data_IF_055154235133
#
_entry.id   IF_055154235133
#
_cell.length_a   1.000
_cell.length_b   1.000
_cell.length_c   1.000
_cell.angle_alpha   90.00
_cell.angle_beta   90.00
_cell.angle_gamma   90.00
#
_symmetry.space_group_name_H-M   'P 1'
#
loop_
_entity.id
_entity.type
_entity.pdbx_description
1 polymer ?
#
# COMPACT_ATOMS: atom_id res chain seq x y z
N UNK A 1 36.00 -2.59 -3.35
CA UNK A 1 34.57 -2.46 -4.27
C UNK A 1 33.21 -2.69 -3.42
N UNK A 2 32.58 -1.52 -3.55
CA UNK A 2 31.76 -1.10 -2.64
C UNK A 2 30.34 -1.17 -2.78
N UNK A 3 29.57 -2.16 -2.69
CA UNK A 3 28.49 -2.62 -2.47
C UNK A 3 27.71 -1.58 -1.76
N UNK A 4 26.94 -0.62 -2.32
CA UNK A 4 25.62 0.06 -1.99
C UNK A 4 25.35 0.28 -0.42
N UNK A 5 25.67 1.16 -0.03
CA UNK A 5 24.70 1.64 1.10
C UNK A 5 23.47 1.59 1.02
N UNK A 6 22.31 0.54 1.38
CA UNK A 6 20.84 0.86 1.96
C UNK A 6 20.83 1.98 2.42
N UNK A 7 20.47 3.41 1.31
CA UNK A 7 19.92 4.35 1.85
C UNK A 7 18.88 4.04 2.44
N UNK A 8 18.93 4.31 3.64
CA UNK A 8 17.48 4.29 4.59
C UNK A 8 17.08 5.79 4.49
N UNK A 9 16.12 5.65 3.41
CA UNK A 9 15.54 6.65 2.83
C UNK A 9 13.77 6.45 3.74
N UNK A 10 13.80 6.67 5.08
CA UNK A 10 13.14 6.30 6.33
C UNK A 10 11.96 6.14 5.50
N UNK A 11 11.24 5.21 4.68
CA UNK A 11 9.42 4.91 4.75
C UNK A 11 9.43 4.41 6.21
N UNK A 12 8.33 5.08 6.25
CA UNK A 12 8.14 4.82 7.93
C UNK A 12 6.14 5.10 7.48
N UNK A 13 5.56 3.74 7.90
CA UNK A 13 4.33 3.56 7.66
C UNK A 13 3.24 4.97 8.88
N UNK A 14 2.83 5.58 7.93
CA UNK A 14 1.79 6.69 8.54
C UNK A 14 1.01 6.38 9.45
N UNK A 15 0.98 7.24 10.64
CA UNK A 15 -0.13 6.42 11.38
C UNK A 15 -0.87 8.35 12.14
N UNK A 16 -2.20 8.00 11.54
CA UNK A 16 -3.13 8.85 12.39
C UNK A 16 -3.06 9.53 13.74
N UNK A 17 -2.76 10.52 14.10
CA UNK A 17 -3.04 10.82 15.20
C UNK A 17 -4.65 11.31 15.50
N UNK A 18 -5.14 11.17 16.68
CA UNK A 18 -6.61 11.61 16.73
C UNK A 18 -7.78 12.61 16.36
N UNK A 19 -6.71 13.47 16.06
CA UNK A 19 -7.69 15.03 14.92
C UNK A 19 -7.29 14.55 13.12
N UNK A 20 -6.30 13.95 13.04
CA UNK A 20 -6.06 13.92 11.54
C UNK A 20 -7.20 12.52 11.34
N UNK A 21 -7.63 11.20 11.88
CA UNK A 21 -8.61 11.02 11.40
C UNK A 21 -9.69 11.22 10.86
N UNK A 22 -10.09 12.31 11.36
CA UNK A 22 -11.88 13.12 11.28
C UNK A 22 -11.27 14.33 9.68
N UNK A 23 -9.92 14.05 9.38
CA UNK A 23 -9.72 15.04 8.24
C UNK A 23 -9.71 13.89 7.03
N UNK A 24 -8.84 12.94 7.10
CA UNK A 24 -8.87 12.00 6.13
C UNK A 24 -9.64 10.65 6.08
N UNK A 25 -10.71 10.64 6.01
CA UNK A 25 -11.86 9.07 6.20
C UNK A 25 -11.37 8.35 5.33
N UNK A 26 -11.11 8.74 3.84
CA UNK A 26 -11.15 7.58 3.28
C UNK A 26 -9.83 7.14 2.87
N UNK A 27 -8.44 7.67 3.62
CA UNK A 27 -7.57 6.89 3.80
C UNK A 27 -7.44 6.44 5.00
N UNK A 28 -8.64 6.59 5.92
CA UNK A 28 -8.60 5.87 7.57
C UNK A 28 -9.27 4.59 7.09
N UNK A 29 -10.46 4.27 6.36
CA UNK A 29 -11.12 3.54 5.64
C UNK A 29 -10.20 2.23 5.17
N UNK A 30 -9.04 2.96 4.50
CA UNK A 30 -8.59 1.99 3.55
C UNK A 30 -7.41 1.11 4.47
N UNK A 31 -6.83 1.56 5.17
CA UNK A 31 -6.29 1.18 6.74
C UNK A 31 -7.01 0.37 7.42
N UNK A 32 -8.15 0.59 7.60
CA UNK A 32 -9.14 -0.19 8.72
C UNK A 32 -9.86 -1.24 8.50
N UNK A 33 -10.54 -1.56 7.22
CA UNK A 33 -11.38 -2.12 6.32
C UNK A 33 -10.49 -2.99 5.12
N UNK A 34 -9.29 -2.31 4.90
CA UNK A 34 -8.26 -3.38 4.13
C UNK A 34 -7.16 -3.24 4.19
N UNK A 35 -6.49 -4.17 3.58
CA UNK A 35 -4.92 -4.62 4.56
C UNK A 35 -4.15 -3.30 2.74
N UNK A 36 -4.38 -2.21 3.34
CA UNK A 36 -3.69 -0.84 3.01
C UNK A 36 -2.74 -0.14 4.05
N UNK A 37 -1.67 0.31 3.63
CA UNK A 37 -1.39 1.28 4.51
C UNK A 37 -0.64 2.18 3.69
N UNK A 38 -0.21 3.43 4.81
CA UNK A 38 0.19 4.49 4.03
C UNK A 38 1.21 4.72 4.31
N UNK A 39 2.02 4.90 3.22
CA UNK A 39 3.77 5.02 3.55
C UNK A 39 4.06 6.56 3.40
N UNK A 40 4.90 7.01 4.18
CA UNK A 40 5.78 8.36 4.49
C UNK A 40 6.75 7.73 3.85
N UNK A 41 7.43 8.65 2.77
CA UNK A 41 8.63 9.06 2.28
C UNK A 41 8.87 10.00 2.35
N UNK A 42 10.21 10.69 1.94
CA UNK A 42 10.92 11.72 2.68
C UNK A 42 10.23 13.05 1.57
N UNK A 43 9.75 12.86 0.91
CA UNK A 43 9.26 13.62 -0.40
C UNK A 43 7.91 13.45 -0.69
N UNK A 44 7.21 12.39 0.54
CA UNK A 44 5.33 12.74 0.51
C UNK A 44 4.68 11.73 0.93
N UNK A 45 3.40 11.13 0.29
CA UNK A 45 2.95 9.89 1.21
C UNK A 45 1.92 9.04 0.10
N UNK A 46 2.14 7.65 0.16
CA UNK A 46 1.13 7.12 -0.67
C UNK A 46 0.54 5.75 -0.29
N UNK A 47 0.07 5.12 -0.84
CA UNK A 47 -0.72 3.98 -0.59
C UNK A 47 -0.22 2.98 -0.73
N UNK A 48 -0.05 2.14 -0.47
CA UNK A 48 0.61 0.46 -0.68
C UNK A 48 -0.28 -0.36 -0.12
N UNK A 49 0.12 -1.73 -0.53
CA UNK A 49 -0.85 -3.22 0.14
C UNK A 49 0.31 -3.54 0.99
N UNK A 50 0.23 -3.94 2.52
CA UNK A 50 0.42 -4.55 3.75
C UNK A 50 1.28 -5.94 2.83
N UNK A 51 2.37 -5.95 3.39
CA UNK A 51 3.63 -7.46 3.74
C UNK A 51 2.81 -8.29 4.16
N UNK A 52 2.43 -9.60 2.95
CA UNK A 52 1.49 -10.73 3.75
C UNK A 52 2.44 -12.06 3.14
N UNK A 53 3.23 -12.92 3.91
CA UNK A 53 3.65 -14.13 3.81
C UNK A 53 4.37 -14.25 2.35
N UNK A 54 5.28 -13.60 2.31
CA UNK A 54 6.24 -13.67 0.95
C UNK A 54 5.82 -12.91 -0.08
N UNK A 55 5.19 -12.14 0.11
CA UNK A 55 4.35 -11.04 -0.81
C UNK A 55 4.89 -9.59 -0.69
N UNK A 56 5.69 -9.09 -1.67
CA UNK A 56 6.25 -7.88 -1.51
C UNK A 56 4.82 -6.71 -1.36
N UNK A 57 5.25 -5.41 -0.41
CA UNK A 57 4.25 -4.53 -0.89
C UNK A 57 4.23 -3.90 -2.14
N UNK A 58 2.97 -3.44 -2.42
CA UNK A 58 3.14 -3.04 -3.71
C UNK A 58 2.61 -1.27 -3.43
N UNK A 59 3.04 -0.79 -4.55
CA UNK A 59 2.37 0.43 -4.54
C UNK A 59 1.22 0.65 -5.22
N UNK A 60 -0.34 1.23 -4.58
CA UNK A 60 -1.17 1.45 -5.45
C UNK A 60 -1.45 2.72 -5.52
N UNK A 61 -1.16 3.51 -5.39
CA UNK A 61 -1.28 4.96 -5.84
C UNK A 61 0.22 5.66 -6.07
N UNK A 62 0.42 6.53 -6.43
CA UNK A 62 1.72 7.73 -6.81
C UNK A 62 2.11 8.55 -5.78
N UNK A 63 3.26 8.88 -5.58
CA UNK A 63 3.99 9.77 -4.46
C UNK A 63 2.85 10.94 -4.63
N UNK A 64 2.70 11.43 -3.48
CA UNK A 64 1.90 12.74 -3.33
C UNK A 64 2.43 13.58 -1.96
N UNK A 65 2.70 14.84 -2.37
CA UNK A 65 3.45 15.48 -1.56
C UNK A 65 2.46 15.90 -0.01
N UNK A 66 1.24 16.24 -0.03
CA UNK A 66 0.10 16.21 0.75
C UNK A 66 -1.03 15.07 1.39
N UNK A 67 -1.05 14.52 2.54
CA UNK A 67 -2.03 13.51 2.50
C UNK A 67 -3.60 13.69 2.10
N UNK A 68 -3.86 14.84 1.97
CA UNK A 68 -5.31 15.67 1.28
C UNK A 68 -4.83 15.38 -0.37
N UNK A 69 -3.70 15.64 -0.97
CA UNK A 69 -3.97 15.36 -2.40
C UNK A 69 -3.99 13.46 -2.48
N UNK A 70 -3.64 12.39 -1.73
CA UNK A 70 -3.84 11.34 -1.55
C UNK A 70 -5.29 10.99 -1.10
N UNK A 71 -5.79 11.68 -0.15
CA UNK A 71 -7.32 11.21 -0.16
C UNK A 71 -8.32 11.75 -1.18
N UNK A 72 -7.50 12.91 -1.60
CA UNK A 72 -8.61 12.94 -3.57
C UNK A 72 -8.33 12.13 -4.49
N UNK A 73 -7.43 11.65 -4.92
CA UNK A 73 -6.64 10.65 -5.33
C UNK A 73 -7.70 9.48 -5.33
N UNK A 74 -7.70 8.53 -3.70
CA UNK A 74 -8.27 7.40 -3.20
C UNK A 74 -9.60 7.91 -3.67
N UNK A 75 -10.23 9.09 -2.70
CA UNK A 75 -11.66 9.42 -3.01
C UNK A 75 -12.46 8.95 -4.52
N UNK A 76 -11.21 9.54 -5.66
CA UNK A 76 -11.50 9.37 -7.29
C UNK A 76 -11.65 8.43 -7.83
N UNK A 77 -10.54 7.45 -7.50
CA UNK A 77 -9.99 6.09 -7.91
C UNK A 77 -10.89 5.01 -6.82
N UNK A 78 -11.09 5.00 -6.22
CA UNK A 78 -11.49 4.13 -5.11
C UNK A 78 -11.74 3.01 -5.36
N UNK A 79 -13.08 2.84 -6.39
CA UNK A 79 -13.33 1.50 -7.15
C UNK A 79 -12.30 1.07 -8.19
N UNK A 80 -11.91 1.66 -8.55
CA UNK A 80 -10.47 0.51 -9.23
C UNK A 80 -9.40 0.41 -8.29
N UNK A 81 -9.48 1.24 -7.57
CA UNK A 81 -8.37 0.91 -6.41
C UNK A 81 -8.49 -0.41 -5.55
N UNK A 82 -10.30 -0.65 -5.29
CA UNK A 82 -10.32 -1.73 -4.65
C UNK A 82 -11.04 -3.46 -5.32
N UNK A 83 -11.28 -3.06 -6.85
CA UNK A 83 -11.28 -3.63 -8.09
C UNK A 83 -9.63 -4.56 -8.53
N UNK A 84 -9.04 -3.70 -8.64
CA UNK A 84 -7.64 -4.36 -8.48
C UNK A 84 -6.98 -5.02 -7.34
N UNK A 85 -7.40 -4.52 -5.81
CA UNK A 85 -7.20 -5.43 -4.99
C UNK A 85 -7.77 -6.75 -5.05
N UNK A 86 -8.96 -6.73 -4.42
CA UNK A 86 -9.83 -7.54 -4.60
C UNK A 86 -9.97 -8.92 -6.12
N UNK A 87 -9.62 -8.62 -7.17
CA UNK A 87 -9.34 -9.42 -8.06
C UNK A 87 -8.34 -9.34 -9.27
N UNK A 88 -7.17 -8.08 -9.20
CA UNK A 88 -5.92 -7.87 -9.84
C UNK A 88 -4.87 -8.27 -8.78
N UNK A 89 -5.13 -8.48 -7.28
CA UNK A 89 -3.64 -9.04 -6.61
C UNK A 89 -3.93 -10.35 -7.51
N UNK A 90 -2.92 -10.77 -8.04
CA UNK A 90 -2.33 -12.10 -8.56
C UNK A 90 -2.77 -13.16 -7.43
N UNK A 91 -3.39 -14.38 -8.28
CA UNK A 91 -3.29 -15.38 -7.28
C UNK A 91 -1.49 -15.93 -7.52
N UNK A 92 -0.45 -14.73 -6.97
CA UNK A 92 0.89 -15.12 -7.23
C UNK A 92 0.37 -16.64 -6.48
N UNK A 93 0.47 -17.88 -7.56
CA UNK A 93 0.72 -19.30 -7.01
C UNK A 93 0.97 -19.47 -6.10
N UNK A 94 -0.39 -19.91 -5.33
CA UNK A 94 -0.35 -20.74 -3.78
C UNK A 94 1.19 -21.62 -4.14
N UNK A 95 1.93 -21.75 -4.36
CA UNK A 95 3.10 -22.70 -3.72
C UNK A 95 2.07 -23.92 -2.82
N UNK A 96 1.66 -24.71 -3.13
CA UNK A 96 1.06 -25.72 -2.30
C UNK A 96 2.93 -26.15 -1.82
N UNK A 97 3.26 -26.40 -0.82
CA UNK A 97 4.63 -27.01 -0.06
C UNK A 97 4.80 -28.45 -0.86
N UNK A 98 4.62 -28.92 -1.67
CA UNK A 98 5.03 -30.02 -2.67
C UNK A 98 5.49 -29.42 -4.00
N UNK A 99 5.63 -27.69 -4.24
CA UNK A 99 6.54 -26.89 -4.99
C UNK A 99 5.38 -27.17 -6.77
N UNK A 100 4.44 -27.17 -6.69
CA UNK A 100 3.52 -27.97 -8.06
C UNK A 100 2.59 -26.59 -7.98
N UNK A 101 2.66 -26.04 -9.06
CA UNK A 101 1.61 -24.98 -9.80
C UNK A 101 0.53 -25.63 -9.99
N UNK A 102 -0.87 -24.93 -9.87
CA UNK A 102 -2.14 -25.48 -9.83
C UNK A 102 -2.17 -24.00 -10.74
N UNK A 103 -2.48 -24.62 -12.11
CA UNK A 103 -2.97 -24.06 -13.16
C UNK A 103 -4.91 -23.84 -12.93
N UNK A 104 -5.60 -22.89 -12.73
CA UNK A 104 -6.73 -22.65 -12.91
C UNK A 104 -7.12 -22.86 -14.13
#
# INVERSE_FOLDING_TARGET
MGTLDKNWNSETEFAFNGQQEAQYPMLLRMQQDFDFKIMQQDSGYLLSTREYLDIESVDVSPLFQTLEALEQYINKNMVDILYSYLFDIPNQDVKDLSGNYAIA
#
